data_IF_339714186648
#
_entry.id   IF_339714186648
#
_cell.length_a   1.000
_cell.length_b   1.000
_cell.length_c   1.000
_cell.angle_alpha   90.00
_cell.angle_beta   90.00
_cell.angle_gamma   90.00
#
_symmetry.space_group_name_H-M   'P 1'
#
loop_
_entity.id
_entity.type
_entity.pdbx_description
1 polymer ?
#
# COMPACT_ATOMS: atom_id res chain seq x y z
N UNK A 1 -36.20 -2.19 -12.43
CA UNK A 1 -35.11 -2.65 -13.03
C UNK A 1 -34.46 -3.55 -12.06
N UNK A 2 -33.90 -4.70 -13.14
CA UNK A 2 -32.96 -5.73 -12.14
C UNK A 2 -31.59 -4.92 -11.96
N UNK A 3 -31.12 -5.24 -10.72
CA UNK A 3 -29.72 -5.13 -10.56
C UNK A 3 -28.65 -5.46 -11.36
N UNK A 4 -27.47 -4.66 -11.63
CA UNK A 4 -26.67 -5.13 -13.07
C UNK A 4 -25.71 -6.31 -11.92
N UNK A 5 -25.47 -7.22 -12.94
CA UNK A 5 -24.54 -8.54 -12.67
C UNK A 5 -23.23 -7.81 -12.62
N UNK A 6 -22.50 -8.87 -11.31
CA UNK A 6 -21.07 -8.30 -10.99
C UNK A 6 -20.13 -9.07 -12.10
N UNK A 7 -19.50 -8.12 -13.46
CA UNK A 7 -18.74 -8.62 -13.89
C UNK A 7 -17.32 -9.33 -12.98
N UNK A 8 -16.93 -10.41 -13.89
CA UNK A 8 -15.70 -10.98 -13.51
C UNK A 8 -14.22 -10.22 -13.12
N UNK A 9 -13.91 -8.69 -13.74
CA UNK A 9 -13.12 -8.03 -13.42
C UNK A 9 -13.53 -7.32 -12.39
N UNK A 10 -14.30 -7.52 -11.19
CA UNK A 10 -14.77 -6.69 -10.38
C UNK A 10 -14.45 -8.07 -9.08
N UNK A 11 -14.54 -9.15 -9.37
CA UNK A 11 -13.99 -10.35 -8.30
C UNK A 11 -12.73 -10.39 -8.80
N UNK A 12 -11.55 -10.24 -9.73
CA UNK A 12 -10.44 -10.18 -10.15
C UNK A 12 -9.83 -8.77 -9.25
N UNK A 13 -10.76 -7.39 -9.26
CA UNK A 13 -10.13 -6.59 -8.37
C UNK A 13 -9.96 -7.12 -6.76
N UNK A 14 -11.18 -7.44 -6.37
CA UNK A 14 -11.59 -7.60 -4.68
C UNK A 14 -10.43 -8.53 -4.23
N UNK A 15 -10.31 -9.70 -5.23
CA UNK A 15 -9.30 -10.67 -4.84
C UNK A 15 -8.24 -9.81 -4.94
N UNK A 16 -7.72 -9.28 -5.82
CA UNK A 16 -6.25 -8.06 -5.80
C UNK A 16 -6.45 -7.59 -4.96
N UNK A 17 -7.17 -6.75 -4.38
CA UNK A 17 -7.32 -5.71 -3.11
C UNK A 17 -7.30 -6.79 -1.70
N UNK A 18 -7.76 -7.75 -1.71
CA UNK A 18 -7.34 -8.71 -0.15
C UNK A 18 -5.96 -9.32 -0.42
N UNK A 19 -5.78 -9.65 -1.44
CA UNK A 19 -4.17 -9.74 -1.41
C UNK A 19 -3.08 -9.24 -1.21
N UNK A 20 -3.59 -7.62 -1.75
CA UNK A 20 -2.40 -6.23 -1.23
C UNK A 20 -2.72 -6.29 0.19
N UNK A 21 -4.07 -6.41 1.04
CA UNK A 21 -3.81 -5.92 2.23
C UNK A 21 -3.44 -6.83 2.90
N UNK A 22 -3.75 -8.59 2.37
CA UNK A 22 -2.74 -9.48 3.61
C UNK A 22 -0.98 -9.04 3.12
N UNK A 23 -0.74 -8.98 1.80
CA UNK A 23 0.68 -8.41 1.59
C UNK A 23 0.76 -7.73 2.74
N UNK A 24 0.26 -6.38 2.52
CA UNK A 24 0.26 -5.03 3.73
C UNK A 24 0.46 -5.56 5.17
N UNK A 25 -0.47 -6.05 5.74
CA UNK A 25 -0.21 -6.78 6.98
C UNK A 25 0.86 -7.99 7.38
N UNK A 26 1.71 -8.40 6.76
CA UNK A 26 2.82 -9.21 6.38
C UNK A 26 3.92 -8.02 6.16
N UNK A 27 3.93 -7.15 5.74
CA UNK A 27 4.86 -5.68 5.94
C UNK A 27 5.26 -5.37 6.95
N UNK A 28 3.48 -5.44 7.56
CA UNK A 28 4.07 -4.02 9.03
C UNK A 28 4.05 -5.56 10.03
N UNK A 29 3.78 -6.33 10.11
CA UNK A 29 4.27 -7.93 10.98
C UNK A 29 5.59 -7.77 10.74
N UNK A 30 6.41 -7.48 8.99
CA UNK A 30 7.62 -7.80 8.86
C UNK A 30 8.79 -6.91 9.83
N UNK A 31 8.02 -5.49 9.62
CA UNK A 31 8.40 -4.12 9.90
C UNK A 31 8.81 -4.67 11.59
N UNK A 32 7.58 -5.07 12.31
CA UNK A 32 8.18 -5.00 13.67
C UNK A 32 9.33 -6.13 14.44
N UNK A 33 9.84 -7.12 12.93
CA UNK A 33 10.32 -8.65 13.50
C UNK A 33 11.80 -8.05 13.03
N UNK A 34 12.09 -7.28 11.68
CA UNK A 34 13.29 -7.09 11.46
C UNK A 34 13.14 -5.52 11.21
N UNK A 35 12.57 -5.02 12.44
CA UNK A 35 12.90 -3.26 13.12
C UNK A 35 14.26 -3.17 13.08
N UNK A 36 15.04 -3.89 13.55
CA UNK A 36 16.84 -3.66 13.77
C UNK A 36 17.62 -3.82 12.63
N UNK A 37 17.35 -3.98 11.45
CA UNK A 37 17.62 -4.33 10.27
C UNK A 37 17.39 -3.26 9.46
N UNK A 38 16.01 -2.73 9.58
CA UNK A 38 15.54 -1.70 9.07
C UNK A 38 16.03 -0.44 9.78
N UNK A 39 16.40 -0.68 11.02
CA UNK A 39 17.48 0.94 11.61
C UNK A 39 18.95 0.90 10.85
N UNK A 40 19.08 -0.41 11.18
CA UNK A 40 20.94 -0.77 9.83
C UNK A 40 20.52 -0.08 8.59
N UNK A 41 19.74 -0.61 8.26
CA UNK A 41 19.66 -0.17 6.54
C UNK A 41 19.62 1.24 6.56
N UNK A 42 18.90 2.33 7.61
CA UNK A 42 18.53 3.87 7.18
C UNK A 42 19.85 3.95 8.25
N UNK A 43 20.96 3.50 8.76
CA UNK A 43 21.94 3.81 9.47
C UNK A 43 23.13 4.08 8.50
N UNK A 44 22.97 3.18 7.77
CA UNK A 44 23.50 3.30 6.38
C UNK A 44 23.94 4.08 6.08
N UNK A 45 22.70 4.68 5.50
CA UNK A 45 22.23 6.05 4.36
C UNK A 45 22.47 7.42 5.19
N UNK A 46 22.77 7.39 6.44
CA UNK A 46 23.05 8.48 7.10
C UNK A 46 24.48 8.72 8.06
N UNK A 47 25.31 9.41 7.50
CA UNK A 47 26.36 9.59 8.16
C UNK A 47 26.54 9.36 9.47
N UNK A 48 26.11 10.40 10.08
CA UNK A 48 26.11 10.42 11.86
C UNK A 48 25.67 8.83 12.06
N UNK A 49 24.52 8.63 11.52
CA UNK A 49 23.85 7.04 12.35
C UNK A 49 25.28 5.98 12.15
N UNK A 50 25.89 6.08 10.91
CA UNK A 50 26.79 4.79 10.53
C UNK A 50 27.98 5.09 11.71
N UNK A 51 28.42 6.26 11.60
CA UNK A 51 29.15 6.75 12.59
C UNK A 51 29.56 6.31 14.09
N UNK A 52 28.18 6.11 14.81
CA UNK A 52 27.72 6.19 15.94
C UNK A 52 27.39 3.92 15.89
N UNK A 53 26.95 3.85 15.03
CA UNK A 53 27.02 2.42 14.62
C UNK A 53 28.51 1.66 14.66
N UNK A 54 29.18 2.26 13.83
CA UNK A 54 30.77 1.58 13.72
C UNK A 54 31.24 1.73 15.32
N UNK A 55 31.03 3.26 15.88
CA UNK A 55 31.88 3.49 17.33
C UNK A 55 30.98 2.48 18.62
N UNK A 56 29.95 2.56 18.53
CA UNK A 56 29.50 2.09 19.97
C UNK A 56 28.23 0.98 19.40
N UNK A 57 27.81 0.10 18.61
CA UNK A 57 27.01 -0.26 17.76
C UNK A 57 25.57 0.01 17.67
N UNK A 58 24.94 -0.93 17.33
CA UNK A 58 23.69 -0.51 16.79
C UNK A 58 22.80 -0.80 18.41
N UNK A 59 23.11 -1.61 18.91
CA UNK A 59 22.22 -1.63 20.37
C UNK A 59 22.42 -0.36 21.22
N UNK A 60 23.21 0.59 21.74
CA UNK A 60 23.92 1.82 21.81
C UNK A 60 22.34 3.03 20.99
N UNK A 61 22.87 3.17 19.41
CA UNK A 61 21.87 3.50 18.82
C UNK A 61 20.46 3.44 18.79
N UNK A 62 19.99 2.27 18.85
CA UNK A 62 18.24 1.99 19.67
C UNK A 62 18.29 2.51 21.08
N UNK A 63 18.74 2.22 21.89
CA UNK A 63 18.34 2.43 23.09
C UNK A 63 18.81 3.47 23.78
N UNK A 64 19.89 4.67 23.48
CA UNK A 64 20.04 6.06 24.04
C UNK A 64 19.52 6.54 23.01
N UNK A 65 19.32 6.42 22.14
CA UNK A 65 18.50 7.54 20.91
C UNK A 65 19.69 8.74 20.77
N UNK A 66 20.82 8.88 20.72
CA UNK A 66 21.98 9.58 20.81
C UNK A 66 21.23 10.81 19.47
N UNK A 67 20.83 10.34 18.09
CA UNK A 67 20.03 10.82 16.57
C UNK A 67 18.61 10.40 17.00
N UNK A 68 17.91 11.09 16.17
CA UNK A 68 16.31 10.77 16.09
C UNK A 68 16.32 9.75 15.10
N UNK A 69 16.55 8.16 15.90
CA UNK A 69 15.86 7.26 15.14
C UNK A 69 14.07 6.75 14.75
N UNK A 70 14.22 6.73 13.75
CA UNK A 70 13.32 6.31 12.62
C UNK A 70 12.19 5.42 13.56
N UNK A 71 10.73 5.84 13.54
CA UNK A 71 9.71 4.60 14.30
C UNK A 71 9.02 4.22 13.28
N UNK A 72 9.69 3.21 12.34
CA UNK A 72 9.31 2.44 11.25
C UNK A 72 7.84 1.66 11.66
N UNK A 73 7.67 0.87 13.17
CA UNK A 73 6.77 0.19 13.09
C UNK A 73 5.87 0.92 13.58
N UNK A 74 5.45 1.90 14.56
CA UNK A 74 4.06 2.68 14.70
C UNK A 74 3.73 3.44 13.04
N UNK A 75 4.53 4.08 12.84
CA UNK A 75 4.10 5.39 11.24
C UNK A 75 3.91 3.82 10.48
N UNK A 76 4.59 2.73 10.49
CA UNK A 76 4.22 2.02 8.77
C UNK A 76 2.70 1.19 9.29
N UNK A 77 2.41 0.74 10.85
CA UNK A 77 1.10 -0.10 11.02
C UNK A 77 -0.04 1.23 10.68
N UNK A 78 0.36 2.43 11.39
CA UNK A 78 -0.37 4.03 10.90
C UNK A 78 -0.61 3.77 10.07
N UNK A 79 -0.13 3.83 8.49
CA UNK A 79 -0.03 3.87 7.34
C UNK A 79 -0.91 3.04 6.51
N UNK A 80 -0.67 1.31 7.33
CA UNK A 80 -1.23 0.99 6.69
C UNK A 80 -2.73 0.66 7.28
N UNK A 81 -3.04 1.22 8.05
CA UNK A 81 -4.78 1.18 8.51
C UNK A 81 -5.62 1.90 7.58
N UNK A 82 -4.87 3.57 7.52
CA UNK A 82 -5.13 4.66 7.14
C UNK A 82 -5.71 4.25 5.51
N UNK A 83 -4.74 3.46 4.91
CA UNK A 83 -4.97 3.08 3.62
C UNK A 83 -5.87 1.99 3.22
N UNK A 84 -5.62 1.06 4.35
CA UNK A 84 -7.09 -0.21 3.81
C UNK A 84 -8.07 0.93 3.84
N UNK A 85 -8.42 1.66 5.23
CA UNK A 85 -10.04 2.39 5.38
C UNK A 85 -10.17 3.48 4.02
N UNK A 86 -8.88 4.23 3.48
CA UNK A 86 -9.24 4.61 2.47
C UNK A 86 -9.76 4.04 1.27
N UNK A 87 -9.03 2.97 0.55
CA UNK A 87 -9.26 2.31 -0.26
C UNK A 87 -10.92 1.04 -0.07
N UNK A 88 -11.12 0.89 1.32
CA UNK A 88 -12.35 0.39 1.10
C UNK A 88 -12.90 1.39 1.04
N UNK A 89 -13.26 2.73 1.80
CA UNK A 89 -14.07 3.76 1.38
C UNK A 89 -14.68 3.75 -0.04
N UNK A 90 -13.28 4.17 -0.55
CA UNK A 90 -13.25 4.09 -2.29
C UNK A 90 -13.47 3.14 -3.04
N UNK A 91 -13.67 2.05 -2.60
CA UNK A 91 -14.22 0.67 -2.74
C UNK A 91 -15.74 0.86 -2.69
N UNK A 92 -16.31 1.23 -1.84
CA UNK A 92 -18.04 1.25 -1.75
C UNK A 92 -18.29 2.57 -2.40
N UNK A 93 -17.03 3.47 -2.66
CA UNK A 93 -18.35 4.51 -3.87
C UNK A 93 -18.38 3.97 -4.91
N UNK A 94 -17.24 3.09 -5.39
CA UNK A 94 -17.26 2.76 -6.81
C UNK A 94 -18.68 1.80 -7.01
N UNK A 95 -19.04 1.02 -5.70
CA UNK A 95 -20.19 0.09 -5.73
C UNK A 95 -21.33 0.44 -5.96
N UNK A 96 -21.37 2.06 -5.46
CA UNK A 96 -22.21 2.84 -5.91
C UNK A 96 -22.51 4.02 -7.11
N UNK A 97 -21.62 3.45 -7.81
CA UNK A 97 -21.64 3.98 -9.22
C UNK A 97 -20.78 5.54 -9.53
N UNK A 98 -20.25 5.90 -8.53
CA UNK A 98 -19.54 7.04 -8.37
C UNK A 98 -18.13 7.09 -9.35
N UNK A 99 -18.24 7.38 -10.46
CA UNK A 99 -17.39 7.57 -11.41
C UNK A 99 -15.71 8.38 -10.66
N UNK A 100 -16.51 9.38 -9.76
CA UNK A 100 -15.06 10.37 -9.37
C UNK A 100 -14.10 9.24 -8.22
N UNK A 101 -14.72 8.30 -7.89
CA UNK A 101 -13.81 7.34 -6.87
C UNK A 101 -13.11 6.76 -7.93
N UNK A 102 -13.01 6.14 -8.88
CA UNK A 102 -12.44 5.05 -9.60
C UNK A 102 -10.90 6.54 -10.11
N UNK A 103 -11.11 7.65 -9.82
CA UNK A 103 -10.05 9.14 -10.48
C UNK A 103 -9.15 8.93 -8.73
N UNK A 104 -10.16 8.14 -7.83
CA UNK A 104 -9.00 9.12 -6.59
C UNK A 104 -8.48 7.44 -6.29
N UNK A 105 -9.21 6.44 -6.65
CA UNK A 105 -8.35 5.24 -6.30
C UNK A 105 -7.06 5.41 -7.50
N UNK A 106 -7.22 5.89 -8.54
CA UNK A 106 -5.70 5.73 -9.36
C UNK A 106 -4.65 6.56 -8.74
N UNK A 107 -5.48 7.38 -8.15
CA UNK A 107 -4.67 8.44 -7.74
C UNK A 107 -3.60 7.89 -6.64
N UNK A 108 -4.51 7.12 -5.36
CA UNK A 108 -3.94 6.32 -4.64
C UNK A 108 -2.93 5.36 -4.73
N UNK A 109 -3.71 4.63 -5.88
CA UNK A 109 -2.70 3.62 -6.35
C UNK A 109 -1.50 3.97 -6.65
N UNK A 110 -1.37 4.78 -7.39
CA UNK A 110 -0.14 5.72 -7.73
C UNK A 110 0.98 6.46 -6.86
N UNK A 111 0.11 6.97 -5.73
CA UNK A 111 0.99 7.47 -4.96
C UNK A 111 1.28 6.23 -4.00
N UNK A 112 0.95 5.03 -3.79
CA UNK A 112 1.48 3.72 -2.96
C UNK A 112 2.85 3.43 -3.74
N UNK A 113 2.53 3.29 -5.15
CA UNK A 113 3.64 2.60 -6.11
C UNK A 113 4.39 3.60 -6.34
N UNK A 114 4.64 5.23 -6.15
CA UNK A 114 5.68 6.28 -6.14
C UNK A 114 6.35 6.10 -4.64
N UNK A 115 5.93 6.05 -3.65
CA UNK A 115 6.27 6.09 -1.95
C UNK A 115 7.26 4.26 -1.62
N UNK A 116 6.12 3.16 -2.47
CA UNK A 116 6.96 1.79 -2.34
C UNK A 116 8.52 2.09 -3.42
N UNK A 117 8.40 2.33 -4.34
CA UNK A 117 9.76 2.66 -5.10
C UNK A 117 10.49 3.43 -4.78
N UNK A 118 10.04 4.11 -4.18
CA UNK A 118 11.28 5.10 -3.35
C UNK A 118 11.71 4.72 -1.82
N UNK A 119 11.06 3.49 -1.03
CA UNK A 119 11.81 2.83 -0.67
C UNK A 119 12.29 1.91 -1.03
N UNK A 120 12.19 1.31 -1.94
CA UNK A 120 13.24 0.10 -2.41
C UNK A 120 14.81 0.45 -3.20
N UNK A 121 14.77 2.43 -2.87
CA UNK A 121 16.35 3.08 -3.55
C UNK A 121 16.46 2.65 -1.89
N UNK A 122 16.37 2.76 -0.35
CA UNK A 122 16.97 2.96 0.39
C UNK A 122 17.74 1.43 0.53
N UNK A 123 17.40 0.66 -0.38
CA UNK A 123 17.90 -1.00 0.27
C UNK A 123 17.51 -1.56 1.39
N UNK A 124 16.07 -1.77 1.57
CA UNK A 124 15.61 -2.25 2.62
C UNK A 124 15.90 -3.78 2.32
N UNK A 125 15.71 -4.79 3.98
CA UNK A 125 16.22 -5.97 3.23
C UNK A 125 15.41 -6.68 2.31
N UNK A 126 16.15 -7.65 1.97
CA UNK A 126 15.37 -7.96 0.52
C UNK A 126 13.62 -9.05 0.32
N UNK A 127 13.64 -9.70 1.58
CA UNK A 127 12.30 -9.68 1.70
C UNK A 127 11.61 -8.80 1.84
N UNK A 128 11.77 -7.43 1.78
CA UNK A 128 10.66 -5.98 1.66
C UNK A 128 10.88 -5.46 0.24
N UNK A 129 11.76 -6.32 -0.63
CA UNK A 129 12.03 -6.00 -1.89
C UNK A 129 11.60 -6.71 -2.37
N UNK A 130 11.40 -8.07 -2.59
CA UNK A 130 10.54 -8.67 -3.09
C UNK A 130 8.84 -8.63 -3.07
N UNK A 131 8.13 -8.31 -1.62
CA UNK A 131 6.91 -7.96 -1.47
C UNK A 131 6.44 -6.87 -2.32
N UNK A 132 7.62 -6.01 -1.87
CA UNK A 132 7.26 -4.66 -2.99
C UNK A 132 7.05 -4.75 -4.01
N UNK A 133 7.41 -5.58 -5.15
CA UNK A 133 7.86 -6.01 -6.32
C UNK A 133 6.54 -6.54 -6.91
N UNK A 134 5.57 -7.76 -5.49
CA UNK A 134 4.39 -8.71 -5.72
C UNK A 134 3.26 -7.02 -5.52
N UNK A 135 3.88 -6.63 -4.36
CA UNK A 135 2.78 -5.49 -4.18
C UNK A 135 2.85 -4.56 -5.23
N UNK A 136 3.76 -3.76 -6.35
CA UNK A 136 3.89 -3.47 -7.51
C UNK A 136 3.20 -3.88 -8.35
N UNK A 137 3.08 -5.31 -8.60
CA UNK A 137 2.62 -6.15 -9.32
C UNK A 137 0.74 -5.90 -9.60
N UNK A 138 0.79 -5.75 -8.56
CA UNK A 138 -0.88 -6.43 -7.94
C UNK A 138 -1.45 -4.52 -8.02
N UNK A 139 -0.99 -3.52 -7.99
CA UNK A 139 -1.27 -2.41 -7.99
C UNK A 139 -1.47 -1.82 -9.44
N UNK A 140 -0.66 -3.04 -10.60
CA UNK A 140 -0.67 -2.47 -11.86
C UNK A 140 -2.11 -3.11 -12.38
N UNK A 141 -2.11 -4.34 -11.52
CA UNK A 141 -3.56 -5.32 -11.82
C UNK A 141 -4.72 -4.40 -11.29
N UNK A 142 -4.59 -3.99 -9.96
CA UNK A 142 -6.00 -3.49 -9.73
C UNK A 142 -6.22 -2.05 -10.88
N UNK A 143 -5.46 -1.17 -11.59
CA UNK A 143 -5.17 0.03 -12.56
C UNK A 143 -5.73 -0.88 -13.63
N UNK A 144 -5.55 -1.70 -13.74
CA UNK A 144 -5.96 -2.42 -15.33
C UNK A 144 -7.22 -2.93 -15.25
N UNK A 145 -7.69 -3.56 -14.19
CA UNK A 145 -9.07 -4.12 -13.97
C UNK A 145 -10.10 -2.76 -13.69
N UNK A 146 -9.64 -2.09 -12.47
CA UNK A 146 -10.61 -0.44 -12.58
C UNK A 146 -10.32 0.25 -13.61
N UNK A 147 -9.95 -0.26 -14.93
CA UNK A 147 -10.10 0.70 -16.25
C UNK A 147 -11.02 -0.25 -17.35
N UNK A 148 -10.48 -1.42 -16.90
CA UNK A 148 -11.30 -2.59 -17.77
C UNK A 148 -12.57 -1.91 -18.80
N UNK A 149 -13.21 -2.34 -19.77
CA UNK A 149 -14.34 -1.75 -20.35
C UNK A 149 -15.20 -2.13 -19.59
N UNK A 150 -15.20 -3.49 -18.76
CA UNK A 150 -16.50 -4.67 -18.20
C UNK A 150 -16.49 -3.76 -16.69
N UNK A 151 -15.81 -3.39 -16.21
CA UNK A 151 -15.75 -1.99 -14.88
C UNK A 151 -16.43 -1.16 -15.46
N UNK A 152 -16.10 -0.55 -16.86
CA UNK A 152 -16.82 0.87 -17.05
C UNK A 152 -17.94 0.89 -17.12
N UNK A 153 -18.95 -0.45 -18.25
CA UNK A 153 -19.96 -0.64 -18.22
C UNK A 153 -20.73 -1.17 -16.74
N UNK A 154 -20.66 -1.79 -15.91
CA UNK A 154 -21.27 -1.22 -15.26
C UNK A 154 -21.19 -0.24 -13.82
N UNK A 155 -19.92 0.35 -13.69
CA UNK A 155 -20.38 1.92 -13.39
C UNK A 155 -21.43 2.52 -14.35
N UNK A 156 -21.64 2.36 -15.51
CA UNK A 156 -22.50 3.11 -16.10
C UNK A 156 -23.93 2.85 -15.97
N UNK A 157 -24.18 0.95 -15.83
CA UNK A 157 -25.56 0.95 -15.54
C UNK A 157 -25.73 0.91 -14.20
N UNK A 158 -25.25 0.70 -13.16
CA UNK A 158 -25.27 1.08 -11.57
C UNK A 158 -25.55 2.51 -11.48
N UNK A 159 -24.75 3.27 -12.18
CA UNK A 159 -25.74 4.85 -11.63
C UNK A 159 -26.96 5.27 -11.98
N UNK A 160 -27.65 4.64 -13.44
CA UNK A 160 -28.42 4.72 -14.06
C UNK A 160 -29.67 3.80 -13.25
N UNK A 161 -29.23 2.73 -12.38
CA UNK A 161 -30.50 2.00 -11.71
C UNK A 161 -30.53 3.34 -9.89
N UNK A 162 -29.32 3.62 -9.91
CA UNK A 162 -29.36 4.14 -8.36
C UNK A 162 -30.32 6.03 -8.47
N UNK A 163 -29.85 6.26 -10.02
CA UNK A 163 -30.33 8.01 -9.74
C UNK A 163 -31.43 8.19 -10.95
N UNK A 164 -32.15 6.83 -11.71
CA UNK A 164 -33.13 6.63 -13.23
C UNK A 164 -34.20 6.25 -12.35
N UNK A 165 -33.97 6.20 -11.33
CA UNK A 165 -35.61 5.51 -10.62
C UNK A 165 -35.71 6.98 -10.15
#
# INVERSE_FOLDING_TARGET
MEAPSRPWTLRVALLTYGCLVVLGAVAVVLIRVMNSALVLSWAQGHRDAREIVETAGLEYLITEQPIAVPHFFPVGATLFVVLVLLLGVLTAFIYEGNPWARYALTAALLMIATATSACIRVAPPATFVVLSVIGLVGIVVLLAMAWAPASTHYLRETRRYVHGG
#
